data_IF_983126216894
#
_entry.id   IF_983126216894
#
_cell.length_a   1.000
_cell.length_b   1.000
_cell.length_c   1.000
_cell.angle_alpha   90.00
_cell.angle_beta   90.00
_cell.angle_gamma   90.00
#
_symmetry.space_group_name_H-M   'P 1'
#
loop_
_entity.id
_entity.type
_entity.pdbx_description
1 polymer ?
#
# COMPACT_ATOMS: atom_id res chain seq x y z
N UNK A 1 6.78 17.36 -6.81
CA UNK A 1 6.03 16.23 -7.67
C UNK A 1 5.36 15.39 -7.23
N UNK A 2 4.27 15.03 -6.30
CA UNK A 2 3.78 14.09 -5.60
C UNK A 2 3.91 12.43 -6.38
N UNK A 3 4.93 11.86 -5.84
CA UNK A 3 4.74 10.47 -6.53
C UNK A 3 4.05 9.90 -7.39
N UNK A 4 3.59 9.94 -8.71
CA UNK A 4 2.24 8.77 -9.29
C UNK A 4 2.33 7.93 -8.83
N UNK A 5 0.96 7.60 -8.08
CA UNK A 5 0.99 6.20 -7.96
C UNK A 5 0.41 5.20 -8.49
N UNK A 6 0.45 4.70 -9.45
CA UNK A 6 0.10 3.85 -10.64
C UNK A 6 -0.66 2.66 -10.56
N UNK A 7 -1.84 3.13 -9.46
CA UNK A 7 -3.23 2.24 -8.77
C UNK A 7 -3.63 0.81 -9.93
N UNK A 8 -3.49 0.88 -11.47
CA UNK A 8 -4.06 0.10 -12.36
C UNK A 8 -3.12 -1.17 -12.09
N UNK A 9 -1.43 -0.68 -11.95
CA UNK A 9 -0.29 -2.04 -11.38
C UNK A 9 -0.08 -2.31 -10.11
N UNK A 10 -0.47 -1.67 -9.11
CA UNK A 10 -0.85 -1.73 -7.70
C UNK A 10 -1.62 -2.90 -7.83
N UNK A 11 -2.94 -2.66 -8.30
CA UNK A 11 -4.01 -3.86 -8.39
C UNK A 11 -3.48 -5.34 -9.19
N UNK A 12 -2.78 -5.58 -10.60
CA UNK A 12 -1.99 -6.15 -10.27
C UNK A 12 -1.65 -7.12 -10.02
N UNK A 13 -1.00 -6.38 -8.72
CA UNK A 13 -0.09 -7.45 -7.31
C UNK A 13 -0.68 -7.69 -6.32
N UNK A 14 -1.89 -6.63 -6.25
CA UNK A 14 -2.85 -6.36 -4.64
C UNK A 14 -3.99 -6.83 -5.41
N UNK A 15 -4.68 -7.64 -5.52
CA UNK A 15 -6.14 -7.57 -6.25
C UNK A 15 -6.78 -7.62 -4.95
N UNK A 16 -6.57 -6.59 -3.97
CA UNK A 16 -8.06 -6.35 -3.14
C UNK A 16 -8.31 -4.99 -2.87
N UNK A 17 -8.62 -4.43 -3.58
CA UNK A 17 -9.21 -2.72 -3.93
C UNK A 17 -9.07 -2.11 -2.42
N UNK A 18 -9.80 -2.66 -1.58
CA UNK A 18 -9.91 -1.89 -0.16
C UNK A 18 -9.34 -2.11 0.28
N UNK A 19 -8.06 -3.14 0.06
CA UNK A 19 -7.08 -3.36 1.34
C UNK A 19 -5.91 -2.34 1.26
N UNK A 20 -5.43 -2.29 -0.38
CA UNK A 20 -5.03 -1.13 -0.57
C UNK A 20 -5.10 0.49 0.38
N UNK A 21 -5.95 0.55 0.26
CA UNK A 21 -5.94 2.07 1.17
C UNK A 21 -6.15 1.64 2.43
N UNK A 22 -6.32 1.04 3.20
CA UNK A 22 -6.15 0.22 4.17
C UNK A 22 -4.74 -0.07 5.14
N UNK A 23 -3.93 -0.45 4.09
CA UNK A 23 -2.45 -0.84 4.47
C UNK A 23 -2.12 0.28 4.36
N UNK A 24 -2.05 1.43 3.13
CA UNK A 24 -1.54 2.91 3.56
C UNK A 24 -1.67 3.74 4.47
N UNK A 25 -2.60 3.40 5.17
CA UNK A 25 -3.40 4.17 6.16
C UNK A 25 -2.87 4.01 7.35
N UNK A 26 -2.44 2.75 7.84
CA UNK A 26 -1.86 2.29 8.76
C UNK A 26 -0.60 2.04 9.09
N UNK A 27 -0.13 2.43 7.52
CA UNK A 27 1.34 2.92 7.47
C UNK A 27 1.40 4.17 7.61
N UNK A 28 0.88 4.97 7.05
CA UNK A 28 0.58 5.86 7.55
C UNK A 28 0.67 6.72 8.93
N UNK A 29 0.13 6.19 9.55
CA UNK A 29 -0.17 6.20 10.62
C UNK A 29 1.27 5.97 11.33
N UNK A 30 1.88 4.56 11.31
CA UNK A 30 3.68 4.33 11.95
C UNK A 30 4.40 5.61 11.40
N UNK A 31 4.47 6.03 10.46
CA UNK A 31 5.10 7.30 9.93
C UNK A 31 5.39 8.42 10.47
N UNK A 32 3.86 8.36 10.97
CA UNK A 32 3.44 9.85 12.09
C UNK A 32 4.23 9.47 13.35
N UNK A 33 4.00 8.57 13.58
CA UNK A 33 4.43 7.99 15.24
C UNK A 33 6.00 7.76 15.27
N UNK A 34 6.60 8.44 14.67
CA UNK A 34 8.17 8.18 14.69
C UNK A 34 8.80 7.19 13.59
N UNK A 35 7.84 6.06 12.83
CA UNK A 35 8.52 5.29 12.03
C UNK A 35 9.55 5.83 10.51
N UNK A 36 10.32 5.40 10.46
CA UNK A 36 11.37 5.60 9.10
C UNK A 36 10.83 5.20 8.03
N UNK A 37 10.66 6.05 6.95
CA UNK A 37 10.57 5.46 5.68
C UNK A 37 11.35 4.24 5.19
N UNK A 38 11.10 3.56 4.45
CA UNK A 38 11.71 2.54 3.91
C UNK A 38 12.13 2.96 2.13
N UNK A 39 11.52 3.63 1.50
CA UNK A 39 11.86 4.52 0.26
C UNK A 39 12.51 6.13 0.56
N UNK A 40 13.67 6.18 -0.55
CA UNK A 40 13.77 7.68 -0.13
C UNK A 40 12.22 8.63 -1.18
N UNK A 41 12.82 9.61 -0.73
CA UNK A 41 11.29 9.93 -1.27
C UNK A 41 11.67 12.03 -0.74
N UNK A 42 11.49 12.62 -1.40
CA UNK A 42 11.71 14.12 -1.43
C UNK A 42 9.83 14.33 -1.26
N UNK A 43 8.77 13.83 -0.89
CA UNK A 43 7.39 13.98 -0.57
C UNK A 43 7.79 13.69 0.89
N UNK A 44 6.63 14.35 1.73
CA UNK A 44 6.66 14.57 2.96
C UNK A 44 5.33 13.97 3.43
N UNK A 45 4.50 13.55 2.62
CA UNK A 45 3.03 13.33 2.71
C UNK A 45 3.28 11.84 2.77
N UNK A 46 2.75 11.09 3.89
CA UNK A 46 3.05 9.88 4.73
C UNK A 46 2.03 8.74 4.34
N UNK A 47 0.91 9.19 3.51
CA UNK A 47 -0.09 8.20 2.60
C UNK A 47 0.73 8.10 1.54
N UNK A 48 1.45 9.24 1.12
CA UNK A 48 2.02 8.81 -0.57
C UNK A 48 3.47 7.91 -0.64
N UNK A 49 4.06 8.58 0.34
CA UNK A 49 5.34 7.42 1.27
C UNK A 49 4.38 6.12 1.25
N UNK A 50 3.89 6.25 2.30
CA UNK A 50 3.09 4.44 2.23
C UNK A 50 2.62 3.52 0.73
N UNK A 51 2.11 4.43 -0.04
CA UNK A 51 1.74 4.28 -0.87
C UNK A 51 2.96 3.44 -2.04
N UNK A 52 4.24 4.54 -1.88
CA UNK A 52 5.18 3.95 -2.69
C UNK A 52 5.85 3.00 -2.22
N UNK A 53 5.73 2.76 -0.83
CA UNK A 53 6.89 1.49 -0.10
C UNK A 53 5.37 0.55 -0.44
N UNK A 54 4.70 0.71 -0.54
CA UNK A 54 3.73 -0.54 -0.67
C UNK A 54 3.79 -1.07 -2.56
N UNK A 55 3.83 -0.17 -3.08
CA UNK A 55 4.02 -0.31 -4.51
C UNK A 55 5.76 -0.92 -4.70
N UNK A 56 6.56 -0.52 -4.00
CA UNK A 56 8.02 -1.26 -4.03
C UNK A 56 8.19 -2.54 -3.53
N UNK A 57 6.98 -3.10 -2.90
CA UNK A 57 6.93 -3.88 -2.07
C UNK A 57 7.59 -4.01 -0.95
N UNK A 58 8.01 -2.69 0.09
CA UNK A 58 8.73 -3.17 1.47
C UNK A 58 7.37 -3.54 2.11
N UNK A 59 6.16 -2.49 2.01
CA UNK A 59 5.25 -3.36 2.72
C UNK A 59 4.38 -4.34 2.29
N UNK A 60 4.09 -5.06 2.79
CA UNK A 60 3.00 -6.42 2.80
C UNK A 60 1.70 -6.35 3.75
N UNK A 61 0.42 -6.57 3.15
CA UNK A 61 -0.54 -6.67 3.64
C UNK A 61 -0.84 -8.05 4.53
N UNK A 62 -1.20 -7.67 6.00
CA UNK A 62 -1.07 -9.05 7.06
C UNK A 62 -2.19 -9.44 6.58
N UNK A 63 -2.29 -11.00 6.56
CA UNK A 63 -3.41 -11.56 6.53
C UNK A 63 -3.82 -11.90 4.96
N UNK A 64 -2.84 -11.97 3.98
CA UNK A 64 -3.54 -11.96 2.48
C UNK A 64 -4.07 -13.22 2.64
N UNK A 65 -3.74 -14.12 2.77
CA UNK A 65 -4.72 -15.65 2.90
C UNK A 65 -6.22 -15.31 3.19
N UNK A 66 -6.38 -14.72 3.95
CA UNK A 66 -8.47 -14.57 4.39
C UNK A 66 -8.59 -13.64 3.42
N UNK A 67 -7.58 -12.43 2.63
CA UNK A 67 -8.25 -11.66 1.76
C UNK A 67 -8.29 -12.62 0.24
N UNK A 68 -7.81 -13.56 0.07
CA UNK A 68 -7.74 -14.82 -1.19
C UNK A 68 -9.34 -15.16 -1.35
N UNK A 69 -10.25 -15.26 -0.20
CA UNK A 69 -11.17 -15.95 0.13
C UNK A 69 -12.28 -14.35 -0.44
N UNK A 70 -12.05 -13.51 -1.27
CA UNK A 70 -12.95 -12.24 -1.13
C UNK A 70 -12.73 -12.13 -2.59
N UNK A 71 -11.79 -13.09 -3.28
CA UNK A 71 -11.80 -13.01 -4.49
C UNK A 71 -12.78 -13.83 -5.59
N UNK A 72 -13.59 -12.76 -6.30
CA UNK A 72 -14.77 -13.80 -6.32
C UNK A 72 -14.98 -14.19 -7.49
N UNK A 73 -14.94 -15.89 -7.16
CA UNK A 73 -14.74 -16.57 -8.27
C UNK A 73 -15.82 -16.34 -9.29
N UNK A 74 -15.43 -15.72 -10.27
CA UNK A 74 -16.83 -15.55 -11.30
C UNK A 74 -16.71 -16.17 -12.60
N UNK A 75 -17.01 -17.52 -12.96
CA UNK A 75 -17.06 -18.27 -13.71
C UNK A 75 -17.85 -17.33 -15.51
#
# INVERSE_FOLDING_TARGET
>A
MRPVINYDELLKRIPYKFAIPIAAAKRAENLKEFAKPYVETWDNNYVSIALKELSEGYIRIKNEEILKVLIPNVK
#
